data_IF_830814459557
#
_entry.id   IF_830814459557
#
_cell.length_a   1.000
_cell.length_b   1.000
_cell.length_c   1.000
_cell.angle_alpha   90.00
_cell.angle_beta   90.00
_cell.angle_gamma   90.00
#
_symmetry.space_group_name_H-M   'P 1'
#
loop_
_entity.id
_entity.type
_entity.pdbx_description
1 polymer ?
#
# COMPACT_ATOMS: atom_id res chain seq x y z
N UNK A 1 -6.35 -23.86 -3.51
CA UNK A 1 -5.77 -22.65 -3.50
C UNK A 1 -4.43 -22.77 -3.82
N UNK A 2 -3.66 -22.41 -4.86
CA UNK A 2 -2.44 -23.03 -5.11
C UNK A 2 -1.21 -22.29 -4.51
N UNK A 3 -1.46 -20.54 -3.83
CA UNK A 3 -1.10 -20.06 -3.13
C UNK A 3 -1.64 -19.40 -1.35
N UNK A 4 -1.05 -19.67 -0.37
CA UNK A 4 -1.74 -19.26 0.51
C UNK A 4 -1.39 -18.23 1.40
N UNK A 5 0.02 -17.71 0.81
CA UNK A 5 0.72 -16.70 1.24
C UNK A 5 0.99 -15.69 0.41
N UNK A 6 0.57 -14.29 0.34
CA UNK A 6 0.68 -13.62 -0.20
C UNK A 6 1.46 -12.21 0.61
N UNK A 7 2.65 -11.39 -0.26
CA UNK A 7 3.14 -10.22 -0.11
C UNK A 7 2.62 -9.19 -1.67
N UNK A 8 2.11 -8.34 -0.83
CA UNK A 8 2.06 -6.74 -1.82
C UNK A 8 3.18 -5.96 -1.32
N UNK A 9 3.59 -5.28 -2.68
CA UNK A 9 4.76 -4.05 -2.71
C UNK A 9 3.69 -3.01 -3.07
N UNK A 10 3.44 -2.09 -2.54
CA UNK A 10 2.48 -0.67 -3.25
C UNK A 10 3.62 0.31 -2.98
N UNK A 11 3.06 0.98 -4.02
CA UNK A 11 3.96 2.48 -4.53
C UNK A 11 3.02 3.62 -4.89
N UNK A 12 2.74 4.83 -4.62
CA UNK A 12 1.56 5.47 -4.28
C UNK A 12 1.48 6.64 -6.06
N UNK A 13 2.91 6.00 -6.80
CA UNK A 13 3.13 7.03 -8.31
C UNK A 13 2.11 6.26 -8.78
N UNK A 14 2.01 4.78 -8.71
CA UNK A 14 0.79 3.72 -9.81
C UNK A 14 -0.40 4.09 -8.82
N UNK A 15 -0.91 4.33 -8.28
CA UNK A 15 -2.24 4.13 -7.59
C UNK A 15 -3.20 5.26 -8.33
N UNK A 16 -4.77 4.99 -7.97
CA UNK A 16 -5.51 6.15 -8.43
C UNK A 16 -6.05 7.35 -7.83
N UNK A 17 -5.17 7.79 -6.64
CA UNK A 17 -5.56 8.87 -6.12
C UNK A 17 -3.93 9.62 -6.95
N UNK A 18 -2.55 9.30 -7.28
CA UNK A 18 -2.07 9.94 -7.78
C UNK A 18 -1.70 10.59 -8.97
N UNK A 19 -1.78 11.75 -9.91
CA UNK A 19 -2.09 12.21 -10.65
C UNK A 19 -1.08 13.35 -11.60
N UNK A 20 -0.21 13.34 -10.89
CA UNK A 20 1.11 14.19 -10.31
C UNK A 20 2.48 13.76 -9.75
N UNK A 21 3.35 14.59 -10.12
CA UNK A 21 4.14 14.26 -9.62
C UNK A 21 4.07 14.85 -7.34
N UNK A 22 3.57 16.44 -7.74
CA UNK A 22 2.93 16.78 -6.53
C UNK A 22 2.14 15.51 -5.64
N UNK A 23 1.25 14.66 -6.39
CA UNK A 23 0.67 14.01 -5.89
C UNK A 23 1.55 12.76 -4.63
N UNK A 24 2.95 12.52 -5.27
CA UNK A 24 3.43 11.47 -4.88
C UNK A 24 4.19 12.10 -4.13
N UNK A 25 4.48 13.48 -3.42
CA UNK A 25 5.33 14.40 -2.87
C UNK A 25 5.23 14.16 -1.59
N UNK A 26 6.06 14.45 -0.82
CA UNK A 26 5.68 14.28 1.28
C UNK A 26 5.17 15.72 0.98
N UNK A 27 4.19 15.59 2.08
CA UNK A 27 3.30 16.43 2.68
C UNK A 27 2.33 17.39 2.09
N UNK A 28 2.72 17.40 0.77
CA UNK A 28 1.79 17.92 -0.29
C UNK A 28 0.12 18.01 0.18
N UNK A 29 -0.73 18.30 -0.64
CA UNK A 29 -2.82 18.39 -0.66
C UNK A 29 -2.66 17.28 -1.17
N UNK A 30 -2.03 17.13 -2.28
CA UNK A 30 -1.99 16.24 -3.07
C UNK A 30 -1.91 14.67 -2.55
N UNK A 31 -0.51 14.33 -1.84
CA UNK A 31 -0.21 13.30 -1.26
C UNK A 31 -1.10 12.74 -0.51
N UNK A 32 -2.37 13.68 0.47
CA UNK A 32 -3.10 12.85 1.57
C UNK A 32 -3.96 12.38 0.56
N UNK A 33 -4.38 12.86 -0.25
CA UNK A 33 -5.83 12.13 -1.53
C UNK A 33 -4.78 10.94 -1.86
N UNK A 34 -3.37 10.88 -2.69
CA UNK A 34 -3.08 10.15 -2.98
C UNK A 34 -2.82 8.51 -2.40
N UNK A 35 -2.92 8.94 -0.82
CA UNK A 35 -2.83 8.05 -0.12
C UNK A 35 -3.92 7.32 0.25
N UNK A 36 -5.07 8.15 0.36
CA UNK A 36 -6.47 7.81 0.28
C UNK A 36 -7.08 6.64 -0.91
N UNK A 37 -6.52 6.77 -1.67
CA UNK A 37 -6.38 6.43 -3.22
C UNK A 37 -5.73 4.89 -3.31
N UNK A 38 -4.90 4.86 -2.81
CA UNK A 38 -3.58 3.60 -2.73
C UNK A 38 -4.31 2.79 -1.73
N UNK A 39 -4.57 3.28 -0.68
CA UNK A 39 -5.22 2.68 0.48
C UNK A 39 -6.44 1.87 -0.07
N UNK A 40 -7.19 2.55 -1.15
CA UNK A 40 -8.45 1.86 -2.06
C UNK A 40 -8.27 0.67 -2.70
N UNK A 41 -7.64 0.91 -3.16
CA UNK A 41 -6.28 0.31 -4.66
C UNK A 41 -6.42 -0.96 -3.91
N UNK A 42 -5.18 -1.33 -2.87
CA UNK A 42 -4.79 -2.27 -2.17
C UNK A 42 -5.91 -3.11 -1.27
N UNK A 43 -6.54 -2.31 -0.64
CA UNK A 43 -7.80 -2.49 0.10
C UNK A 43 -8.48 -3.20 -1.10
N UNK A 44 -9.03 -3.07 -2.34
CA UNK A 44 -9.64 -3.92 -3.10
C UNK A 44 -8.70 -5.00 -3.88
N UNK A 45 -7.67 -5.23 -3.57
CA UNK A 45 -6.60 -5.83 -3.89
C UNK A 45 -6.64 -7.66 -2.94
N UNK A 46 -6.79 -6.51 -1.59
CA UNK A 46 -6.92 -7.63 -0.27
C UNK A 46 -8.04 -8.21 -0.44
N UNK A 47 -9.35 -7.81 -0.79
CA UNK A 47 -9.96 -8.10 -0.41
C UNK A 47 -10.63 -9.08 -1.52
N UNK A 48 -10.43 -8.85 -2.98
CA UNK A 48 -10.29 -10.09 -4.13
C UNK A 48 -9.48 -11.07 -3.06
N UNK A 49 -8.24 -10.97 -2.91
CA UNK A 49 -7.29 -12.09 -2.64
C UNK A 49 -7.86 -12.71 -1.70
N UNK A 50 -8.89 -12.52 -0.52
CA UNK A 50 -9.49 -13.40 0.61
C UNK A 50 -10.67 -13.84 -0.16
N UNK A 51 -11.45 -13.55 -0.68
CA UNK A 51 -12.66 -13.77 -1.49
C UNK A 51 -11.88 -15.12 -2.04
N UNK A 52 -10.75 -15.23 -2.92
CA UNK A 52 -10.42 -16.10 -3.79
C UNK A 52 -9.63 -17.36 -2.84
N UNK A 53 -10.09 -17.27 -1.46
CA UNK A 53 -9.06 -18.55 -0.19
C UNK A 53 -7.85 -18.21 0.04
N UNK A 54 -7.34 -16.90 -0.43
CA UNK A 54 -5.99 -16.99 0.41
C UNK A 54 -6.00 -16.55 1.68
N UNK A 55 -4.82 -16.92 2.56
CA UNK A 55 -5.37 -16.74 3.94
C UNK A 55 -4.56 -16.13 4.69
N UNK A 56 -3.10 -15.88 4.02
CA UNK A 56 -2.37 -14.78 4.41
C UNK A 56 -2.41 -13.76 3.85
N UNK A 57 -2.45 -12.35 4.09
CA UNK A 57 -1.90 -11.05 2.89
C UNK A 57 -1.10 -10.53 3.82
N UNK A 58 0.02 -9.96 3.46
CA UNK A 58 1.06 -9.01 4.21
C UNK A 58 1.34 -7.67 2.54
N UNK A 59 0.62 -6.86 3.37
CA UNK A 59 0.86 -5.80 2.56
C UNK A 59 2.16 -4.24 3.38
N UNK A 60 3.31 -3.99 1.74
CA UNK A 60 4.25 -3.42 2.38
C UNK A 60 4.05 -2.46 1.53
N UNK A 61 4.04 -1.04 2.36
CA UNK A 61 4.36 0.04 1.89
C UNK A 61 5.41 0.21 1.70
N UNK A 62 5.57 0.76 0.44
CA UNK A 62 7.04 1.25 -0.66
C UNK A 62 7.21 2.17 -0.91
N UNK A 63 6.58 3.35 -0.81
CA UNK A 63 6.65 4.96 -1.18
C UNK A 63 7.02 5.58 0.34
N UNK A 64 8.36 6.02 -0.25
CA UNK A 64 9.02 7.18 0.67
C UNK A 64 9.39 6.91 2.26
N UNK A 65 7.86 7.06 2.76
CA UNK A 65 7.97 6.85 4.91
C UNK A 65 7.38 5.75 4.75
N UNK A 66 6.96 4.93 4.46
CA UNK A 66 6.17 3.65 4.45
C UNK A 66 5.41 3.79 5.02
N UNK A 67 4.98 4.99 5.26
CA UNK A 67 3.59 5.47 6.40
C UNK A 67 2.43 6.08 5.60
N UNK A 68 2.02 5.74 4.55
CA UNK A 68 0.89 6.09 3.66
C UNK A 68 -0.35 5.70 3.24
N UNK A 69 -0.13 4.22 3.56
CA UNK A 69 -1.87 3.08 3.88
C UNK A 69 -2.01 3.24 5.12
N UNK A 70 -3.32 3.89 4.60
CA UNK A 70 -4.24 3.61 6.02
C UNK A 70 -4.36 2.53 6.81
N UNK A 71 -3.71 1.86 7.81
CA UNK A 71 -4.02 0.30 8.05
C UNK A 71 -5.38 0.15 8.37
N UNK A 72 -6.66 0.97 9.16
CA UNK A 72 -7.26 1.08 9.80
C UNK A 72 -8.53 0.53 8.82
N UNK A 73 -8.17 0.82 7.53
CA UNK A 73 -9.03 0.84 6.02
C UNK A 73 -8.46 -0.46 5.34
N UNK A 74 -7.90 -0.94 5.82
CA UNK A 74 -6.82 -2.95 5.34
C UNK A 74 -8.22 -3.57 5.79
N UNK A 75 -8.68 -4.75 5.23
CA UNK A 75 -9.44 -6.00 5.64
C UNK A 75 -8.56 -6.40 6.99
N UNK A 76 -9.46 -6.84 8.29
CA UNK A 76 -8.29 -6.70 9.67
C UNK A 76 -7.70 -8.38 9.40
N UNK A 77 -7.92 -9.33 8.15
CA UNK A 77 -7.18 -10.49 8.27
C UNK A 77 -5.74 -10.27 7.35
N UNK A 78 -5.50 -8.81 6.92
CA UNK A 78 -4.45 -8.70 6.43
C UNK A 78 -3.55 -7.97 7.19
N UNK A 79 -1.84 -7.88 6.80
CA UNK A 79 -0.98 -7.41 7.66
C UNK A 79 -0.73 -6.37 7.18
N UNK A 80 -0.51 -4.81 7.56
CA UNK A 80 0.46 -3.87 6.64
C UNK A 80 1.66 -3.31 7.83
N UNK A 81 2.36 -3.32 6.92
CA UNK A 81 3.88 -3.20 7.41
C UNK A 81 3.87 -1.95 6.96
N UNK A 82 4.06 -1.09 7.20
CA UNK A 82 4.39 0.19 7.53
C UNK A 82 6.14 0.62 7.99
N UNK A 83 6.86 1.65 7.84
CA UNK A 83 7.65 2.13 7.39
C UNK A 83 9.01 0.94 7.12
N UNK A 84 10.55 1.37 7.42
CA UNK A 84 11.72 0.57 7.46
C UNK A 84 12.56 0.97 8.65
N UNK A 85 12.79 -0.51 8.55
CA UNK A 85 14.03 -0.67 9.83
C UNK A 85 14.99 0.29 9.29
N UNK A 86 15.65 0.22 8.48
CA UNK A 86 16.95 0.74 8.02
C UNK A 86 17.20 2.03 6.94
N UNK A 87 15.51 3.16 7.05
CA UNK A 87 15.75 3.49 5.97
C UNK A 87 14.87 3.12 4.68
N UNK A 88 14.35 3.60 3.46
CA UNK A 88 14.05 3.85 2.68
C UNK A 88 15.58 3.32 1.23
N UNK A 89 15.47 2.52 1.06
CA UNK A 89 16.29 1.78 -0.07
C UNK A 89 16.34 3.23 -1.52
N UNK A 90 17.47 4.40 -1.68
CA UNK A 90 17.78 5.50 -2.58
C UNK A 90 17.10 3.97 -4.21
N UNK A 91 16.39 4.82 -5.03
CA UNK A 91 16.38 4.01 -6.22
C UNK A 91 15.73 2.83 -6.27
N UNK A 92 15.12 2.18 -4.71
CA UNK A 92 14.02 1.16 -4.72
C UNK A 92 13.04 1.66 -3.75
N UNK A 93 12.32 2.05 -3.94
CA UNK A 93 11.18 2.98 -3.27
C UNK A 93 11.27 4.50 -3.40
#
# INVERSE_FOLDING_TARGET
>A
MKFKNILIIADIEGSSGCWSYSDSSFMTRGWRRACIGMTKDVGSVVAGLFDAGVQRVSVHDFHRTGYNILPERIAPGAKVISGYRLGPVPGIG
#
